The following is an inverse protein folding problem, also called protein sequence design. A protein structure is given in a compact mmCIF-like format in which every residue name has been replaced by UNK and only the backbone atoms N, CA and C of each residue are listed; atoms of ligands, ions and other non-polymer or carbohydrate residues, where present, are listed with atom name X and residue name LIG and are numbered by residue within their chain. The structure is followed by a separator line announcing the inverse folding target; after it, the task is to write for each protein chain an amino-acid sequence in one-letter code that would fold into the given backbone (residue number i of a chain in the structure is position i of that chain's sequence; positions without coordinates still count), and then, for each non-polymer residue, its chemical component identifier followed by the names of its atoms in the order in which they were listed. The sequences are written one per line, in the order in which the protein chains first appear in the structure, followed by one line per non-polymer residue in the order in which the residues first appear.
data_IF_137267800651
#
_entry.id   IF_137267800651
#
_cell.length_a   1.000
_cell.length_b   1.000
_cell.length_c   1.000
_cell.angle_alpha   90.00
_cell.angle_beta   90.00
_cell.angle_gamma   90.00
#
_symmetry.space_group_name_H-M   'P 1'
#
loop_
_entity.id
_entity.type
_entity.pdbx_description
1 polymer ?
#
# COMPACT_ATOMS: atom_id res chain seq x y z
N UNK A 1 36.43 -15.99 -17.36
CA UNK A 1 36.97 -14.97 -17.08
C UNK A 1 35.45 -14.05 -16.61
N UNK A 2 35.74 -13.76 -15.20
CA UNK A 2 34.95 -12.75 -14.14
C UNK A 2 33.54 -13.17 -14.10
N UNK A 3 32.93 -14.37 -13.42
CA UNK A 3 31.89 -14.05 -12.60
C UNK A 3 32.07 -12.87 -11.42
N UNK A 4 31.39 -12.03 -10.99
CA UNK A 4 30.56 -11.36 -10.17
C UNK A 4 29.55 -10.67 -9.90
N UNK A 5 28.01 -11.06 -10.12
CA UNK A 5 27.41 -10.56 -9.14
C UNK A 5 27.52 -8.93 -8.60
N UNK A 6 25.97 -8.96 -8.83
CA UNK A 6 25.27 -7.37 -8.48
C UNK A 6 24.10 -7.90 -7.77
N UNK A 7 24.85 -9.12 -6.37
CA UNK A 7 23.52 -9.41 -5.57
C UNK A 7 24.44 -8.27 -4.06
N UNK A 8 23.94 -6.88 -3.53
CA UNK A 8 23.88 -6.23 -2.17
C UNK A 8 23.91 -5.15 -2.68
N UNK A 9 22.92 -4.28 -2.82
CA UNK A 9 22.79 -3.18 -2.41
C UNK A 9 22.12 -3.76 -1.13
N UNK A 10 22.51 -3.61 0.32
CA UNK A 10 21.87 -3.02 1.95
C UNK A 10 20.60 -3.38 2.23
N UNK A 11 20.71 -4.56 2.76
CA UNK A 11 20.79 -4.79 4.14
C UNK A 11 19.55 -3.84 4.87
N UNK A 12 18.71 -3.19 4.46
CA UNK A 12 17.72 -2.93 5.39
C UNK A 12 16.25 -2.86 4.50
N UNK A 13 16.02 -2.06 3.22
CA UNK A 13 15.30 -1.50 2.55
C UNK A 13 14.32 -2.65 1.66
N UNK A 14 15.20 -3.98 1.66
CA UNK A 14 13.97 -5.00 0.59
C UNK A 14 13.22 -6.02 1.69
N UNK A 15 13.44 -5.77 3.27
CA UNK A 15 12.48 -6.21 4.54
C UNK A 15 11.31 -5.30 4.17
N UNK A 16 11.45 -4.07 4.02
CA UNK A 16 10.37 -2.77 3.34
C UNK A 16 9.77 -3.00 2.31
N UNK A 17 10.46 -3.39 1.48
CA UNK A 17 9.48 -3.45 0.01
C UNK A 17 8.48 -4.56 0.40
N UNK A 18 9.36 -6.11 0.81
CA UNK A 18 8.30 -7.04 0.94
C UNK A 18 6.99 -6.69 1.87
N UNK A 19 7.31 -6.16 2.93
CA UNK A 19 6.55 -5.80 3.77
C UNK A 19 5.30 -4.61 3.06
N UNK A 20 5.75 -3.89 2.50
CA UNK A 20 4.95 -3.00 1.42
C UNK A 20 4.05 -3.64 0.63
N UNK A 21 4.35 -4.95 -0.04
CA UNK A 21 3.80 -5.71 -1.12
C UNK A 21 2.74 -6.31 -0.56
N UNK A 22 3.03 -7.39 0.64
CA UNK A 22 1.97 -7.85 1.89
C UNK A 22 0.95 -6.82 2.09
N UNK A 23 1.09 -5.83 2.40
CA UNK A 23 0.45 -4.65 3.10
C UNK A 23 -0.75 -4.22 1.89
N UNK A 24 0.36 -4.00 0.44
CA UNK A 24 -0.38 -3.33 -0.90
C UNK A 24 -1.23 -4.33 -1.04
N UNK A 25 -1.25 -5.92 -1.20
CA UNK A 25 -1.99 -7.01 -1.20
C UNK A 25 -3.28 -6.82 -0.10
N UNK A 26 -3.15 -6.70 1.25
CA UNK A 26 -4.06 -6.82 2.09
C UNK A 26 -4.98 -5.49 1.51
N UNK A 27 -4.43 -4.42 1.35
CA UNK A 27 -5.17 -3.56 1.49
C UNK A 27 -6.12 -3.39 -0.12
N UNK A 28 -5.32 -4.33 -1.01
CA UNK A 28 -5.80 -4.32 -2.17
C UNK A 28 -7.35 -5.48 -1.57
N UNK A 29 -7.33 -6.45 -1.30
CA UNK A 29 -8.42 -7.47 -0.99
C UNK A 29 -9.41 -6.76 -0.26
N UNK A 30 -8.97 -5.58 0.53
CA UNK A 30 -9.95 -5.32 1.51
C UNK A 30 -11.15 -4.37 0.16
N UNK A 31 -10.09 -3.45 -0.83
CA UNK A 31 -11.27 -2.58 -1.63
C UNK A 31 -11.70 -3.75 -2.83
N UNK A 32 -10.98 -5.31 -2.94
CA UNK A 32 -12.30 -5.97 -3.69
C UNK A 32 -13.54 -6.57 -2.97
N UNK A 33 -13.29 -6.79 -1.90
CA UNK A 33 -14.60 -6.93 -0.86
C UNK A 33 -15.51 -5.90 -0.94
N UNK A 34 -14.85 -4.76 -0.58
CA UNK A 34 -15.53 -3.41 -1.11
C UNK A 34 -15.31 -2.21 -2.18
N UNK A 35 -16.11 -2.76 -3.33
CA UNK A 35 -15.41 -1.97 -4.13
C UNK A 35 -15.96 -0.83 -4.40
N UNK A 36 -17.02 -0.60 -3.36
CA UNK A 36 -17.83 0.85 -3.05
C UNK A 36 -17.37 1.69 -1.87
N UNK A 37 -16.24 0.78 -1.12
CA UNK A 37 -15.41 1.88 0.11
C UNK A 37 -14.56 2.84 -0.81
N UNK A 38 -14.85 4.04 -0.38
CA UNK A 38 -13.96 5.30 -0.84
C UNK A 38 -13.23 5.61 0.46
N UNK A 39 -12.05 5.25 1.06
CA UNK A 39 -12.06 5.51 1.99
C UNK A 39 -10.69 6.44 2.16
N UNK A 40 -10.08 6.96 3.26
CA UNK A 40 -8.94 8.31 3.38
C UNK A 40 -7.74 7.55 3.91
N UNK A 41 -6.74 7.93 3.69
CA UNK A 41 -5.33 7.37 4.53
C UNK A 41 -5.44 7.19 5.68
N UNK A 42 -6.42 8.07 6.54
CA UNK A 42 -6.51 8.02 7.99
C UNK A 42 -7.34 6.80 8.07
N UNK A 43 -8.40 6.76 7.31
CA UNK A 43 -9.83 5.48 7.90
C UNK A 43 -8.98 3.69 7.44
N UNK A 44 -8.10 3.85 6.46
CA UNK A 44 -7.11 2.97 6.11
C UNK A 44 -6.25 2.72 6.88
N UNK A 45 -5.52 3.49 7.41
CA UNK A 45 -4.31 3.74 9.03
C UNK A 45 -5.13 3.02 9.99
N UNK A 46 -6.34 2.89 9.94
CA UNK A 46 -6.79 3.12 11.38
C UNK A 46 -7.54 1.65 11.44
N UNK A 47 -7.98 1.34 10.83
CA UNK A 47 -8.27 -0.16 10.08
C UNK A 47 -7.09 -1.25 10.71
N UNK A 48 -6.17 -0.79 9.42
CA UNK A 48 -4.48 -1.32 9.59
C UNK A 48 -3.89 -1.58 10.68
N UNK A 49 -4.00 -0.59 11.89
CA UNK A 49 -3.21 -0.58 12.64
C UNK A 49 -4.27 -1.15 14.27
N UNK A 50 -5.87 -1.09 14.13
CA UNK A 50 -6.19 -1.71 14.97
C UNK A 50 -6.17 -3.32 14.76
N UNK A 51 -6.00 -4.36 13.13
CA UNK A 51 -6.05 -5.39 12.83
C UNK A 51 -4.03 -5.56 13.42
N UNK A 52 -3.00 -5.29 13.06
CA UNK A 52 -1.74 -5.44 12.87
C UNK A 52 -1.15 -4.76 14.47
N UNK A 53 -1.50 -4.19 15.48
CA UNK A 53 -0.96 -3.67 16.36
C UNK A 53 0.02 -3.12 15.95
N UNK A 54 0.68 -2.55 15.08
CA UNK A 54 2.07 -1.97 15.14
C UNK A 54 1.98 -0.74 15.13
N UNK A 55 2.66 -0.11 15.65
CA UNK A 55 2.95 1.49 15.86
C UNK A 55 3.22 2.36 14.85
N UNK A 56 4.07 1.98 13.76
CA UNK A 56 5.21 2.59 12.85
C UNK A 56 4.28 2.25 11.12
N UNK A 57 3.22 1.97 11.28
CA UNK A 57 3.01 1.40 10.00
C UNK A 57 2.27 2.36 9.15
N UNK A 58 1.75 3.80 9.46
CA UNK A 58 1.86 4.87 8.42
C UNK A 58 2.44 4.92 7.26
N UNK A 59 3.55 4.67 7.29
CA UNK A 59 4.28 5.19 6.53
C UNK A 59 4.50 3.66 5.58
N UNK A 60 4.36 2.80 5.89
CA UNK A 60 4.30 1.77 4.92
C UNK A 60 2.58 1.49 4.66
N UNK A 61 1.84 1.57 5.05
CA UNK A 61 0.80 2.08 4.51
C UNK A 61 0.48 3.02 3.25
N UNK A 62 1.32 3.68 3.69
CA UNK A 62 1.49 4.96 2.98
C UNK A 62 2.13 4.68 1.57
N UNK A 63 3.37 3.88 1.59
CA UNK A 63 3.92 3.41 0.50
C UNK A 63 3.27 2.57 -0.34
N UNK A 64 2.44 1.31 0.78
CA UNK A 64 1.60 0.30 -0.31
C UNK A 64 1.00 1.07 -0.84
N UNK A 65 -0.21 2.05 -0.53
CA UNK A 65 -0.94 2.86 -1.58
C UNK A 65 -0.82 3.75 -2.48
N UNK A 66 0.89 3.98 -2.36
CA UNK A 66 1.52 4.25 -3.12
C UNK A 66 2.02 3.64 -4.30
N UNK A 67 2.07 2.11 -3.99
CA UNK A 67 2.42 1.31 -5.00
C UNK A 67 1.26 1.13 -5.45
N UNK A 68 0.49 0.95 -5.34
CA UNK A 68 -0.94 0.58 -5.96
C UNK A 68 -1.83 1.85 -6.58
N UNK A 69 -1.41 2.28 -6.15
CA UNK A 69 -1.96 3.96 -7.24
C UNK A 69 -0.99 3.98 -8.35
N UNK A 70 0.26 3.84 -8.33
CA UNK A 70 1.28 3.81 -9.50
C UNK A 70 0.91 2.55 -10.35
N UNK A 71 0.59 0.73 -9.68
CA UNK A 71 0.23 -0.15 -10.41
C UNK A 71 -0.86 0.49 -11.16
N UNK A 72 -1.78 1.35 -10.94
CA UNK A 72 -3.45 0.76 -11.59
C UNK A 72 -4.15 0.91 -10.95
N UNK A 73 -4.32 0.07 -9.85
CA UNK A 73 -5.15 -0.96 -8.74
C UNK A 73 -6.03 -0.06 -8.32
N UNK A 74 -5.76 1.06 -7.59
CA UNK A 74 -6.40 2.54 -7.18
C UNK A 74 -6.20 3.37 -7.79
N UNK A 75 -6.95 4.23 -7.08
CA UNK A 75 -7.32 5.90 -8.08
C UNK A 75 -7.14 6.74 -6.53
N UNK A 76 -6.42 7.70 -6.61
CA UNK A 76 -6.61 8.59 -5.80
C UNK A 76 -7.61 9.60 -6.16
N UNK A 77 -8.39 10.28 -5.11
CA UNK A 77 -9.06 11.21 -5.83
C UNK A 77 -9.85 12.07 -4.12
N UNK A 78 -9.80 13.78 -4.67
CA UNK A 78 -10.29 14.76 -3.94
C UNK A 78 -11.66 14.98 -3.69
N UNK A 79 -12.02 14.77 -2.51
CA UNK A 79 -13.17 14.71 -2.03
C UNK A 79 -13.78 15.47 -1.26
N UNK A 80 -14.36 16.33 -1.06
CA UNK A 80 -14.75 17.74 0.26
C UNK A 80 -13.47 17.88 1.06
N UNK A 81 -12.55 18.42 0.51
CA UNK A 81 -11.41 18.69 1.11
C UNK A 81 -10.34 17.89 1.75
N UNK A 82 -10.52 16.10 1.50
CA UNK A 82 -10.01 15.07 1.61
C UNK A 82 -9.51 14.53 0.89
N UNK A 83 -8.27 13.44 0.74
CA UNK A 83 -8.15 12.60 0.14
C UNK A 83 -8.46 11.41 -0.11
N UNK A 84 -9.20 10.31 -1.02
CA UNK A 84 -9.92 9.45 -0.80
C UNK A 84 -9.53 8.18 -1.72
N UNK A 85 -8.89 7.00 -1.51
CA UNK A 85 -8.50 5.87 -2.36
C UNK A 85 -9.55 5.22 -2.55
N UNK A 86 -9.91 4.55 -3.86
CA UNK A 86 -11.20 4.03 -4.93
C UNK A 86 -10.60 3.05 -5.36
N UNK A 87 -11.04 1.64 -5.83
CA UNK A 87 -10.81 0.66 -6.07
C UNK A 87 -10.57 1.66 -8.05
N UNK A 88 -9.80 1.28 -8.56
CA UNK A 88 -9.71 1.94 -9.91
C UNK A 88 -10.57 0.28 -10.82
N UNK A 89 -11.72 0.50 -10.83
CA UNK A 89 -12.48 -0.22 -11.84
C UNK A 89 -12.16 -0.45 -12.83
N UNK A 90 -11.16 -1.06 -13.32
CA UNK A 90 -10.60 -1.10 -14.39
C UNK A 90 -11.00 -3.00 -14.99
N UNK A 91 -12.03 -3.11 -15.94
CA UNK A 91 -12.97 -4.01 -16.38
C UNK A 91 -13.01 -5.31 -15.54
#
# INVERSE_FOLDING_TARGET
MATMNAAKANHDDGRDETKIKNVAREIEEYFDSHPEAGDTLEGISDWWVSRQRLRDERSLIRAALAHLVTEGVLKKRHHGGREIYIRNGSA
#
